data_IF_417400887853
#
_entry.id   IF_417400887853
#
_cell.length_a   1.000
_cell.length_b   1.000
_cell.length_c   1.000
_cell.angle_alpha   90.00
_cell.angle_beta   90.00
_cell.angle_gamma   90.00
#
_symmetry.space_group_name_H-M   'P 1'
#
loop_
_entity.id
_entity.type
_entity.pdbx_description
1 polymer ?
#
# COMPACT_ATOMS: atom_id res chain seq x y z
N UNK A 1 39.20 34.81 -10.24
CA UNK A 1 38.20 34.80 -9.71
C UNK A 1 37.26 33.41 -9.74
N UNK A 2 37.34 32.70 -8.59
CA UNK A 2 37.16 31.22 -8.09
C UNK A 2 35.99 30.96 -8.36
N UNK A 3 35.02 30.62 -9.41
CA UNK A 3 33.59 30.39 -9.35
C UNK A 3 33.50 29.27 -8.43
N UNK A 4 32.49 29.67 -7.32
CA UNK A 4 32.06 28.74 -6.30
C UNK A 4 30.72 27.64 -7.12
N UNK A 5 31.23 26.71 -6.95
CA UNK A 5 30.46 25.51 -7.53
C UNK A 5 29.26 25.26 -6.01
N UNK A 6 28.21 25.84 -7.09
CA UNK A 6 26.63 25.07 -6.30
C UNK A 6 26.75 23.91 -5.30
N UNK A 7 26.12 23.42 -4.18
CA UNK A 7 25.81 21.90 -4.40
C UNK A 7 24.94 22.04 -4.73
N UNK A 8 25.15 20.47 -5.45
CA UNK A 8 24.16 19.45 -5.88
C UNK A 8 23.05 19.73 -4.68
N UNK A 9 21.73 19.73 -4.83
CA UNK A 9 20.71 19.86 -4.34
C UNK A 9 20.00 18.20 -3.89
N UNK A 10 20.59 17.98 -2.48
CA UNK A 10 20.08 16.51 -2.21
C UNK A 10 19.44 16.07 -2.79
N UNK A 11 18.92 14.92 -3.36
CA UNK A 11 17.95 14.25 -3.51
C UNK A 11 17.10 13.95 -2.62
N UNK A 12 16.17 14.03 -2.42
CA UNK A 12 15.47 13.97 -1.34
C UNK A 12 14.90 12.29 -0.80
N UNK A 13 15.37 11.59 0.37
CA UNK A 13 15.87 10.38 0.40
C UNK A 13 14.14 10.07 -0.37
N UNK A 14 14.45 8.50 -0.81
CA UNK A 14 13.22 7.56 -1.55
C UNK A 14 13.05 7.01 -1.11
N UNK A 15 11.52 6.37 -0.61
CA UNK A 15 10.70 5.59 0.40
C UNK A 15 12.03 3.91 -0.18
N UNK A 16 11.99 3.43 0.98
CA UNK A 16 12.29 1.82 0.84
C UNK A 16 11.08 1.27 0.67
N UNK A 17 10.81 0.01 0.51
CA UNK A 17 9.41 -0.70 0.60
C UNK A 17 10.08 -2.25 0.69
N UNK A 18 9.78 -2.92 2.26
CA UNK A 18 9.83 -4.22 1.99
C UNK A 18 8.81 -5.00 2.86
N UNK A 19 9.08 -6.51 3.27
CA UNK A 19 7.27 -6.81 3.90
C UNK A 19 7.40 -6.44 5.26
N UNK A 20 6.36 -6.57 5.63
CA UNK A 20 6.21 -6.34 7.29
C UNK A 20 6.96 -7.21 7.80
N UNK A 21 7.17 -6.85 9.05
CA UNK A 21 7.51 -7.79 10.48
C UNK A 21 6.45 -7.41 11.72
N UNK A 22 5.80 -8.33 12.65
CA UNK A 22 5.17 -8.05 13.40
C UNK A 22 5.91 -6.64 14.87
N UNK A 23 6.77 -6.61 14.32
CA UNK A 23 7.42 -5.49 15.42
C UNK A 23 6.67 -4.39 14.44
N UNK A 24 6.55 -4.21 13.48
CA UNK A 24 6.29 -2.64 12.76
C UNK A 24 4.77 -2.31 13.11
N UNK A 25 4.18 -3.61 13.91
CA UNK A 25 2.60 -3.29 14.68
C UNK A 25 2.19 -1.52 14.76
N UNK A 26 3.09 -1.32 15.91
CA UNK A 26 2.76 -0.21 16.32
C UNK A 26 2.52 0.73 15.17
N UNK A 27 3.47 1.23 14.08
CA UNK A 27 3.58 1.63 13.13
C UNK A 27 2.07 1.91 12.76
N UNK A 28 1.77 0.42 12.00
CA UNK A 28 0.83 0.35 11.03
C UNK A 28 -0.60 0.39 11.65
N UNK A 29 -0.71 0.35 13.23
CA UNK A 29 -1.86 0.65 13.95
C UNK A 29 -1.67 2.36 13.88
N UNK A 30 -1.40 2.97 13.95
CA UNK A 30 -1.04 4.20 13.80
C UNK A 30 -1.54 4.55 12.41
N UNK A 31 -0.95 4.45 11.66
CA UNK A 31 -1.60 4.25 9.86
C UNK A 31 -3.14 3.86 9.54
N UNK A 32 -3.63 2.81 9.93
CA UNK A 32 -4.73 2.14 10.06
C UNK A 32 -5.59 3.15 11.08
N UNK A 33 -5.37 3.77 11.98
CA UNK A 33 -6.37 4.64 12.74
C UNK A 33 -6.34 6.27 11.90
N UNK A 34 -5.46 6.34 11.63
CA UNK A 34 -5.50 8.03 10.50
C UNK A 34 -5.97 7.41 9.25
N UNK A 35 -6.19 6.34 9.23
CA UNK A 35 -6.86 6.06 7.62
C UNK A 35 -8.76 6.17 8.15
N UNK A 36 -8.96 6.28 9.29
CA UNK A 36 -10.50 5.90 9.99
C UNK A 36 -11.05 4.66 10.52
N UNK A 37 -10.24 3.97 10.99
CA UNK A 37 -10.13 2.76 11.79
C UNK A 37 -9.60 2.57 13.02
N UNK A 38 -9.80 3.25 13.45
CA UNK A 38 -9.22 3.37 15.34
C UNK A 38 -8.80 1.56 15.81
N UNK A 39 -7.40 1.52 15.95
CA UNK A 39 -6.75 0.05 16.43
C UNK A 39 -5.78 0.36 17.40
N UNK A 40 -5.27 -0.58 18.13
CA UNK A 40 -3.67 -0.59 18.71
C UNK A 40 -3.09 -1.52 18.52
N UNK A 41 -1.75 -1.15 18.77
CA UNK A 41 -0.40 -2.12 18.68
C UNK A 41 -0.76 -3.43 18.75
N UNK A 42 -1.46 -3.72 19.79
CA UNK A 42 -1.38 -5.49 20.06
C UNK A 42 -2.63 -6.30 19.14
N UNK A 43 -3.50 -5.03 19.07
CA UNK A 43 -5.39 -5.75 18.14
C UNK A 43 -4.33 -6.01 16.65
N UNK A 44 -3.42 -4.92 16.17
CA UNK A 44 -2.72 -5.30 14.85
C UNK A 44 -2.03 -6.19 14.63
N UNK A 45 -1.07 -6.13 15.84
CA UNK A 45 -0.06 -7.59 15.75
C UNK A 45 -0.93 -8.50 15.69
N UNK A 46 -1.81 -8.92 16.18
CA UNK A 46 -2.68 -10.30 16.28
C UNK A 46 -3.30 -10.12 15.03
N UNK A 47 -3.41 -9.51 14.22
CA UNK A 47 -4.49 -8.90 12.81
C UNK A 47 -3.31 -9.21 11.68
N UNK A 48 -1.68 -9.08 11.94
CA UNK A 48 -1.29 -9.36 11.24
C UNK A 48 -0.33 -10.90 11.39
N UNK A 49 -0.34 -10.74 12.53
CA UNK A 49 0.20 -12.40 12.39
C UNK A 49 -0.68 -13.25 11.85
N UNK A 50 -2.28 -13.17 11.55
CA UNK A 50 -3.63 -13.90 10.95
C UNK A 50 -2.73 -13.45 9.67
N UNK A 51 -2.46 -12.43 8.92
CA UNK A 51 -2.31 -12.53 7.50
C UNK A 51 -0.69 -12.85 7.36
N UNK A 52 -0.01 -12.65 7.92
CA UNK A 52 1.16 -13.64 7.61
C UNK A 52 1.04 -15.04 7.27
N UNK A 53 0.18 -15.84 8.40
CA UNK A 53 0.32 -17.13 8.19
C UNK A 53 -0.74 -17.32 7.16
N UNK A 54 -1.22 -16.94 6.12
CA UNK A 54 -1.78 -16.93 4.93
C UNK A 54 -1.07 -16.59 3.82
N UNK A 55 -0.74 -17.39 2.93
CA UNK A 55 -0.13 -17.58 1.90
C UNK A 55 -0.53 -16.73 0.47
N UNK A 56 -1.82 -16.11 0.53
CA UNK A 56 -2.28 -15.59 -0.33
C UNK A 56 -2.50 -14.19 0.29
N UNK A 57 -1.73 -14.12 1.06
CA UNK A 57 -1.47 -12.31 1.87
C UNK A 57 -0.35 -12.08 1.62
N UNK A 58 -0.24 -10.70 1.80
CA UNK A 58 1.30 -9.81 1.59
C UNK A 58 0.92 -8.43 2.33
N UNK A 59 1.73 -8.05 3.20
CA UNK A 59 1.70 -7.31 3.44
C UNK A 59 3.13 -6.09 3.85
N UNK A 60 2.94 -5.55 3.23
CA UNK A 60 4.56 -4.04 3.02
C UNK A 60 4.42 -2.71 3.72
N UNK A 61 5.81 -2.46 3.73
CA UNK A 61 5.63 -1.50 4.76
C UNK A 61 6.41 -0.32 3.77
N UNK A 62 6.25 1.13 4.04
CA UNK A 62 7.33 1.51 3.37
C UNK A 62 8.30 2.67 4.44
N UNK A 63 9.18 2.66 4.00
CA UNK A 63 9.87 3.28 4.84
C UNK A 63 10.77 4.83 4.79
N UNK A 64 10.72 5.67 5.56
CA UNK A 64 11.39 6.62 4.86
C UNK A 64 12.28 7.80 5.99
N UNK A 65 13.69 8.10 5.55
CA UNK A 65 14.27 8.44 6.43
C UNK A 65 14.35 7.35 7.88
N UNK A 66 13.91 5.72 7.40
CA UNK A 66 14.09 4.67 8.48
C UNK A 66 12.98 4.87 9.74
N UNK A 67 11.87 5.57 9.49
CA UNK A 67 10.61 5.48 9.79
C UNK A 67 9.48 5.22 8.87
N UNK A 68 8.46 4.23 9.52
CA UNK A 68 7.59 3.61 8.48
C UNK A 68 6.48 4.15 8.44
N UNK A 69 6.12 5.10 7.56
CA UNK A 69 5.32 6.35 6.87
C UNK A 69 4.27 5.60 5.63
N UNK A 70 4.45 4.12 5.41
CA UNK A 70 3.01 3.93 4.94
C UNK A 70 3.07 2.15 4.79
N UNK A 71 1.80 1.72 4.39
CA UNK A 71 1.48 0.35 4.04
C UNK A 71 0.94 -0.08 3.49
N UNK A 72 0.87 -1.45 2.72
CA UNK A 72 0.23 -1.92 1.55
C UNK A 72 -0.36 -3.60 2.11
N UNK A 73 -1.59 -3.45 2.44
CA UNK A 73 -1.95 -5.07 2.31
C UNK A 73 -2.32 -5.17 1.33
N UNK A 74 -2.26 -6.71 0.53
CA UNK A 74 -2.97 -7.12 -0.93
C UNK A 74 -3.25 -8.61 -0.50
N UNK A 75 -4.42 -8.91 -1.50
CA UNK A 75 -4.72 -10.58 -1.35
C UNK A 75 -4.37 -11.19 -2.68
N UNK A 76 -3.99 -12.50 -3.22
CA UNK A 76 -4.27 -13.29 -4.51
C UNK A 76 -5.60 -13.88 -4.56
N UNK A 77 -6.37 -14.10 -5.67
CA UNK A 77 -7.34 -14.68 -5.77
C UNK A 77 -7.84 -15.06 -6.80
N UNK A 78 -8.17 -16.16 -7.68
CA UNK A 78 -8.57 -16.97 -8.79
C UNK A 78 -9.85 -16.61 -9.74
N UNK A 79 -9.52 -16.28 -10.66
CA UNK A 79 -10.85 -16.22 -11.10
C UNK A 79 -11.50 -17.26 -11.69
N UNK A 80 -13.24 -17.14 -11.79
CA UNK A 80 -14.06 -17.92 -11.78
C UNK A 80 -14.03 -17.86 -13.61
N UNK A 81 -14.57 -16.50 -14.38
CA UNK A 81 -14.53 -16.18 -15.54
C UNK A 81 -13.29 -16.69 -16.61
N UNK A 82 -12.41 -17.15 -16.19
CA UNK A 82 -11.34 -17.98 -16.79
C UNK A 82 -10.06 -18.21 -16.00
N UNK A 83 -9.07 -18.74 -16.69
CA UNK A 83 -7.84 -19.07 -15.95
C UNK A 83 -6.44 -18.16 -15.06
N UNK A 84 -6.35 -18.37 -14.42
CA UNK A 84 -5.42 -17.66 -13.48
C UNK A 84 -5.61 -17.54 -12.68
N UNK A 85 -5.04 -15.81 -12.04
CA UNK A 85 -4.77 -15.22 -10.78
C UNK A 85 -5.05 -13.96 -11.01
N UNK A 86 -5.82 -13.43 -10.54
CA UNK A 86 -5.70 -11.74 -9.89
C UNK A 86 -5.11 -11.52 -8.27
N UNK A 87 -4.77 -10.46 -8.02
CA UNK A 87 -4.44 -9.62 -6.93
C UNK A 87 -5.44 -8.42 -6.68
N UNK A 88 -5.57 -8.05 -5.74
CA UNK A 88 -6.48 -7.15 -4.89
C UNK A 88 -5.43 -6.61 -4.11
N UNK A 89 -5.58 -5.38 -4.13
CA UNK A 89 -5.16 -3.49 -3.04
C UNK A 89 -6.25 -3.53 -2.19
N UNK A 90 -5.87 -4.12 -1.12
CA UNK A 90 -6.76 -4.44 -0.08
C UNK A 90 -6.92 -3.17 0.92
N UNK A 91 -5.51 -2.52 1.35
CA UNK A 91 -5.17 -1.61 1.91
C UNK A 91 -4.23 -1.02 1.20
N UNK A 92 -4.09 0.39 1.57
CA UNK A 92 -2.87 1.66 1.03
C UNK A 92 -3.14 2.70 2.29
N UNK A 93 -2.15 2.89 3.13
CA UNK A 93 -2.09 4.42 3.84
C UNK A 93 -0.54 4.67 3.67
N UNK A 94 -0.68 5.91 3.69
CA UNK A 94 0.55 6.48 3.70
C UNK A 94 0.40 7.77 5.00
N UNK A 95 1.43 8.11 5.68
CA UNK A 95 1.51 9.27 6.06
C UNK A 95 0.76 10.29 5.58
N UNK A 96 0.41 11.32 6.07
CA UNK A 96 0.25 12.90 5.40
C UNK A 96 1.57 13.57 5.27
N UNK A 97 2.16 13.47 6.39
CA UNK A 97 3.54 14.05 6.86
C UNK A 97 4.59 13.57 5.76
N UNK A 98 4.60 12.74 5.13
CA UNK A 98 5.37 12.15 3.64
C UNK A 98 4.30 12.54 2.49
N UNK A 99 3.42 13.49 2.33
CA UNK A 99 2.65 13.79 1.14
C UNK A 99 3.12 14.10 -0.05
N UNK A 100 3.27 13.88 -1.23
CA UNK A 100 4.17 14.25 -2.14
C UNK A 100 5.30 13.49 -2.38
N UNK A 101 6.14 12.60 -1.73
CA UNK A 101 7.15 11.92 -1.52
C UNK A 101 7.18 10.84 -2.09
N UNK A 102 6.02 9.96 -3.05
CA UNK A 102 5.81 9.17 -3.56
C UNK A 102 5.74 7.59 -2.82
N UNK A 103 5.51 7.67 -1.58
CA UNK A 103 5.05 6.66 -0.65
C UNK A 103 4.26 5.72 -0.85
N UNK A 104 2.98 5.97 -1.08
CA UNK A 104 1.92 5.42 -1.94
C UNK A 104 2.47 4.74 -3.17
N UNK A 105 2.78 5.40 -3.91
CA UNK A 105 2.90 4.81 -5.31
C UNK A 105 4.58 3.88 -5.28
N UNK A 106 5.36 3.74 -4.36
CA UNK A 106 6.29 2.74 -4.53
C UNK A 106 5.62 2.04 -3.73
N UNK A 107 4.65 1.58 -2.73
CA UNK A 107 3.90 0.52 -2.00
C UNK A 107 2.89 -0.24 -3.43
N UNK A 108 2.33 0.06 -4.50
CA UNK A 108 1.70 -0.23 -5.45
C UNK A 108 2.58 -0.82 -6.44
N UNK A 109 3.66 0.08 -6.47
CA UNK A 109 4.28 -0.62 -7.68
C UNK A 109 5.27 -2.14 -7.02
N UNK A 110 5.24 -1.80 -5.34
CA UNK A 110 5.58 -3.52 -4.96
C UNK A 110 4.53 -4.05 -4.74
N UNK A 111 3.32 -4.00 -4.62
CA UNK A 111 2.38 -4.96 -5.10
C UNK A 111 2.14 -5.42 -6.20
N UNK A 112 2.47 -4.40 -7.09
CA UNK A 112 2.12 -5.04 -8.57
C UNK A 112 3.54 -5.85 -8.70
N UNK A 113 4.73 -5.80 -8.24
CA UNK A 113 5.80 -6.44 -8.18
C UNK A 113 5.35 -8.01 -7.92
N UNK A 114 4.94 -8.10 -6.49
CA UNK A 114 4.62 -9.37 -6.03
C UNK A 114 4.05 -9.89 -7.10
N UNK A 115 2.45 -9.15 -7.54
CA UNK A 115 1.81 -9.96 -8.29
C UNK A 115 1.98 -10.86 -9.58
N UNK A 116 2.92 -9.82 -10.11
CA UNK A 116 3.72 -10.49 -11.67
C UNK A 116 4.67 -11.62 -11.34
N UNK A 117 5.14 -11.64 -10.06
CA UNK A 117 6.17 -12.74 -9.65
C UNK A 117 4.74 -14.15 -9.34
N UNK A 118 4.04 -13.66 -8.99
CA UNK A 118 2.62 -15.01 -8.69
C UNK A 118 1.85 -15.26 -9.81
N UNK A 119 2.42 -14.71 -10.99
CA UNK A 119 1.85 -14.90 -12.03
C UNK A 119 -0.27 -14.46 -12.41
N UNK A 120 0.11 -13.51 -11.51
CA UNK A 120 -1.36 -12.28 -11.73
C UNK A 120 -1.54 -11.46 -12.85
N UNK A 121 -2.46 -11.85 -13.78
CA UNK A 121 -2.48 -10.90 -15.10
C UNK A 121 -3.35 -9.43 -14.99
N UNK A 122 -3.75 -9.48 -13.57
CA UNK A 122 -4.68 -8.09 -13.13
C UNK A 122 -4.50 -7.63 -11.77
N UNK A 123 -4.50 -6.06 -11.59
CA UNK A 123 -4.79 -5.71 -10.04
C UNK A 123 -5.78 -5.00 -9.47
N UNK A 124 -6.71 -5.39 -8.85
CA UNK A 124 -7.80 -4.47 -8.76
C UNK A 124 -7.67 -3.63 -7.42
N UNK A 125 -8.08 -2.67 -7.50
CA UNK A 125 -8.37 -1.82 -6.17
C UNK A 125 -9.35 -1.06 -6.25
N UNK A 126 -10.52 -1.05 -4.66
CA UNK A 126 -11.13 -0.35 -4.14
C UNK A 126 -11.13 0.71 -3.66
N UNK A 127 -11.67 1.57 -3.98
CA UNK A 127 -11.61 3.21 -3.54
C UNK A 127 -13.23 3.35 -3.49
N UNK A 128 -13.46 4.07 -2.29
CA UNK A 128 -14.07 4.99 -1.95
C UNK A 128 -14.58 6.00 -2.94
N UNK A 129 -16.08 5.91 -3.57
CA UNK A 129 -16.14 6.62 -4.48
C UNK A 129 -16.27 8.16 -4.05
N UNK A 130 -16.05 8.49 -2.95
CA UNK A 130 -15.82 10.11 -2.21
C UNK A 130 -14.39 10.14 -1.84
N UNK A 131 -13.47 9.00 -2.49
CA UNK A 131 -12.27 9.86 -2.50
C UNK A 131 -11.52 10.21 -3.59
N UNK A 132 -12.22 11.39 -3.86
CA UNK A 132 -11.56 11.86 -5.39
C UNK A 132 -10.05 11.87 -5.55
N UNK A 133 -9.54 12.06 -4.16
CA UNK A 133 -7.70 12.39 -4.33
C UNK A 133 -7.40 10.75 -4.51
N UNK A 134 -8.29 10.04 -4.24
CA UNK A 134 -7.28 8.53 -4.16
C UNK A 134 -7.47 8.20 -5.74
N UNK A 135 -8.97 8.80 -6.12
CA UNK A 135 -9.14 8.04 -7.78
C UNK A 135 -7.88 8.68 -9.14
N UNK A 136 -7.72 10.15 -8.55
CA UNK A 136 -6.63 10.79 -9.14
C UNK A 136 -5.48 10.33 -9.12
N UNK A 137 -4.93 10.13 -8.14
CA UNK A 137 -3.74 9.34 -7.70
C UNK A 137 -3.59 7.64 -8.19
N UNK A 138 -4.48 7.05 -8.52
CA UNK A 138 -4.80 5.74 -8.93
C UNK A 138 -4.17 5.85 -10.60
N UNK A 139 -5.42 6.87 -11.44
CA UNK A 139 -5.06 6.97 -12.64
C UNK A 139 -3.82 7.72 -13.07
N UNK A 140 -3.48 8.55 -12.40
CA UNK A 140 -1.97 9.03 -12.46
C UNK A 140 -0.88 7.76 -12.37
N UNK A 141 -1.56 6.90 -11.85
CA UNK A 141 -0.42 5.28 -11.68
C UNK A 141 -1.29 4.60 -13.48
N UNK A 142 -2.01 4.61 -14.02
CA UNK A 142 -2.33 4.02 -15.12
C UNK A 142 -3.67 3.27 -14.72
N UNK A 143 -4.06 3.04 -13.62
CA UNK A 143 -5.50 2.53 -13.07
C UNK A 143 -6.64 3.65 -13.87
N UNK A 144 -7.80 2.47 -14.01
CA UNK A 144 -8.92 3.12 -14.75
C UNK A 144 -9.89 2.33 -14.21
N UNK A 145 -11.11 2.88 -14.07
CA UNK A 145 -12.68 2.44 -13.19
C UNK A 145 -12.80 1.88 -14.19
N UNK A 146 -13.18 0.25 -13.74
CA UNK A 146 -13.50 -0.65 -14.49
C UNK A 146 -15.14 -1.18 -13.68
N UNK A 147 -15.40 -0.80 -12.23
CA UNK A 147 -17.15 -1.39 -11.99
C UNK A 147 -16.90 -0.53 -10.33
N UNK A 148 -18.33 -0.80 -9.96
CA UNK A 148 -18.23 -0.14 -9.02
C UNK A 148 -18.66 -1.61 -7.71
N UNK A 149 -19.01 -1.05 -6.31
CA UNK A 149 -18.38 -2.01 -4.92
C UNK A 149 -19.66 -1.99 -4.65
N UNK A 150 -20.27 -2.92 -4.51
CA UNK A 150 -21.18 -3.28 -3.27
C UNK A 150 -21.11 -3.89 -2.45
N UNK A 151 -21.80 -3.65 -1.16
CA UNK A 151 -21.11 -3.77 0.43
C UNK A 151 -22.57 -4.26 0.92
N UNK A 152 -22.47 -5.16 1.74
CA UNK A 152 -23.42 -5.31 2.85
C UNK A 152 -23.35 -5.78 3.99
N UNK A 153 -23.45 -5.93 5.66
CA UNK A 153 -23.03 -6.04 6.50
C UNK A 153 -23.87 -7.05 6.85
N UNK A 154 -23.19 -8.36 7.25
CA UNK A 154 -23.63 -9.44 7.58
C UNK A 154 -23.98 -9.82 9.13
N UNK A 155 -25.16 -10.38 9.87
CA UNK A 155 -25.49 -10.38 10.66
C UNK A 155 -24.87 -11.46 11.07
#
# INVERSE_FOLDING_TARGET
MAARKKPAAGRSPSPTVRPDALSDAPAVAALVTALGYPTNARDMKERLAGLFADPNYATFVAELDGVVAGMAGACQARFYEKDGVYVRLVALVASEQTSGRGVGAALVRQVEGWGRERGASEIFINSGVQRESARRFYERLGYRVTGVRFSRELD
#
